data_IF_571313093196
#
_entry.id   IF_571313093196
#
_cell.length_a   1.000
_cell.length_b   1.000
_cell.length_c   1.000
_cell.angle_alpha   90.00
_cell.angle_beta   90.00
_cell.angle_gamma   90.00
#
_symmetry.space_group_name_H-M   'P 1'
#
loop_
_entity.id
_entity.type
_entity.pdbx_description
1 polymer ?
#
# COMPACT_ATOMS: atom_id res chain seq x y z
N UNK A 1 -2.96 -0.15 0.04
CA UNK A 1 -2.18 0.86 -0.11
C UNK A 1 -0.97 0.95 -1.19
N UNK A 2 -0.09 2.28 -1.44
CA UNK A 2 0.06 2.04 -2.97
C UNK A 2 1.48 1.44 -2.66
N UNK A 3 2.02 1.03 -1.72
CA UNK A 3 3.17 0.30 -2.20
C UNK A 3 2.52 -1.28 -2.37
N UNK A 4 1.32 -2.03 -1.53
CA UNK A 4 1.31 -2.99 -1.89
C UNK A 4 0.39 -2.99 -3.45
N UNK A 5 0.04 -1.81 -4.29
CA UNK A 5 -0.59 -1.93 -5.09
C UNK A 5 0.94 -2.55 -6.06
N UNK A 6 1.66 -1.57 -6.00
CA UNK A 6 2.86 -1.37 -6.96
C UNK A 6 4.06 -2.73 -6.65
N UNK A 7 4.01 -3.83 -5.40
CA UNK A 7 4.25 -5.29 -5.19
C UNK A 7 3.11 -5.89 -6.19
N UNK A 8 2.10 -5.69 -5.69
CA UNK A 8 0.96 -6.88 -6.45
C UNK A 8 1.54 -6.73 -8.16
N UNK A 9 2.07 -5.66 -8.87
CA UNK A 9 2.45 -5.98 -10.19
C UNK A 9 3.96 -6.25 -10.79
N UNK A 10 4.62 -6.59 -9.26
CA UNK A 10 5.90 -7.55 -9.05
C UNK A 10 5.53 -9.03 -9.11
N UNK A 11 4.47 -9.13 -8.72
CA UNK A 11 4.23 -10.54 -8.40
C UNK A 11 3.32 -11.36 -10.19
N UNK A 12 2.64 -10.11 -10.53
CA UNK A 12 1.64 -10.30 -11.71
C UNK A 12 2.92 -10.24 -12.90
N UNK A 13 3.65 -9.97 -12.43
CA UNK A 13 4.67 -10.27 -13.78
C UNK A 13 5.36 -11.55 -14.14
N UNK A 14 5.15 -11.70 -15.38
CA UNK A 14 5.14 -12.34 -16.34
C UNK A 14 6.37 -13.30 -17.50
N UNK A 15 7.30 -11.87 -17.85
CA UNK A 15 8.63 -11.97 -18.40
C UNK A 15 9.70 -11.37 -17.21
N UNK A 16 10.71 -11.61 -17.68
CA UNK A 16 12.00 -10.99 -16.98
C UNK A 16 11.95 -9.42 -17.44
N UNK A 17 11.71 -8.49 -18.68
CA UNK A 17 11.73 -7.15 -18.96
C UNK A 17 10.28 -6.83 -18.25
N UNK A 18 9.10 -7.59 -17.92
CA UNK A 18 8.24 -7.15 -17.14
C UNK A 18 8.34 -6.95 -15.68
N UNK A 19 9.21 -7.83 -15.22
CA UNK A 19 9.68 -8.15 -13.32
C UNK A 19 10.39 -6.67 -13.19
N UNK A 20 11.23 -6.64 -13.79
CA UNK A 20 12.65 -5.34 -13.79
C UNK A 20 11.98 -4.47 -13.59
N UNK A 21 10.96 -4.06 -14.78
CA UNK A 21 10.13 -2.57 -14.58
C UNK A 21 9.18 -2.84 -13.33
N UNK A 22 8.77 -3.62 -12.61
CA UNK A 22 7.50 -3.54 -11.95
C UNK A 22 8.26 -3.74 -10.41
N UNK A 23 9.49 -4.25 -10.68
CA UNK A 23 10.55 -4.28 -9.55
C UNK A 23 11.00 -2.24 -9.37
N UNK A 24 11.48 -1.99 -10.15
CA UNK A 24 12.16 -0.83 -9.82
C UNK A 24 11.19 0.50 -9.96
N UNK A 25 9.38 -0.05 -10.29
CA UNK A 25 8.66 0.88 -9.69
C UNK A 25 7.80 0.58 -8.12
N UNK A 26 8.01 -0.78 -8.11
CA UNK A 26 7.84 -1.33 -6.52
C UNK A 26 9.17 -0.03 -5.88
N UNK A 27 9.72 0.19 -5.83
CA UNK A 27 10.84 0.60 -5.13
C UNK A 27 10.98 2.45 -5.40
N UNK A 28 10.56 3.25 -6.56
CA UNK A 28 10.61 4.01 -6.57
C UNK A 28 9.27 4.47 -5.75
N UNK A 29 8.12 4.03 -5.96
CA UNK A 29 6.36 3.95 -5.00
C UNK A 29 7.06 4.10 -3.82
N UNK A 30 7.54 2.85 -3.07
CA UNK A 30 8.37 2.55 -1.46
C UNK A 30 8.78 3.58 -0.98
N UNK A 31 9.98 4.38 -2.40
CA UNK A 31 10.56 5.35 -1.50
C UNK A 31 9.62 6.53 -1.63
N UNK A 32 8.95 7.12 -2.70
CA UNK A 32 8.00 8.28 -2.79
C UNK A 32 7.34 8.18 -1.09
N UNK A 33 6.84 6.86 -0.89
CA UNK A 33 6.08 6.88 -0.03
C UNK A 33 6.86 6.89 1.67
N UNK A 34 7.82 6.62 1.76
CA UNK A 34 8.66 6.84 2.54
C UNK A 34 9.37 8.22 2.67
N UNK A 35 9.24 9.10 1.73
CA UNK A 35 9.53 10.01 1.90
C UNK A 35 8.73 10.92 2.87
N UNK A 36 7.56 10.58 2.18
CA UNK A 36 6.34 11.45 2.74
C UNK A 36 6.28 11.16 3.95
N UNK A 37 6.25 9.74 4.54
CA UNK A 37 6.24 9.53 6.00
C UNK A 37 7.50 10.34 6.83
N UNK A 38 8.74 10.49 5.91
CA UNK A 38 9.66 10.62 6.78
C UNK A 38 9.81 11.81 6.88
N UNK A 39 9.47 13.15 5.66
CA UNK A 39 9.19 14.88 6.30
C UNK A 39 8.02 15.00 7.07
N UNK A 40 6.97 13.86 6.98
CA UNK A 40 5.72 14.23 7.89
C UNK A 40 5.75 13.95 9.56
N UNK A 41 6.88 12.92 9.17
CA UNK A 41 7.55 12.82 10.56
C UNK A 41 8.65 13.79 11.38
N UNK A 42 9.13 14.47 10.17
CA UNK A 42 10.71 15.38 10.54
C UNK A 42 9.79 16.68 10.81
N UNK A 43 8.16 16.86 9.99
CA UNK A 43 8.23 18.22 10.26
C UNK A 43 7.57 18.08 11.97
N UNK A 44 7.23 16.86 12.33
CA UNK A 44 6.22 16.45 13.60
C UNK A 44 7.31 16.28 14.68
N UNK A 45 8.34 16.75 14.56
CA UNK A 45 9.99 16.79 15.50
C UNK A 45 9.51 17.21 16.86
N UNK A 46 10.28 17.20 17.71
CA UNK A 46 10.01 17.51 19.29
C UNK A 46 11.16 18.83 18.89
N UNK A 47 10.64 20.23 20.57
CA UNK A 47 11.12 21.25 20.34
C UNK A 47 12.62 21.63 20.08
N UNK A 48 13.53 21.71 18.73
CA UNK A 48 14.78 22.10 19.54
C UNK A 48 15.96 21.91 18.14
N UNK A 49 15.60 21.71 16.83
CA UNK A 49 16.41 21.52 15.91
C UNK A 49 16.22 22.77 14.76
N UNK A 50 17.32 23.52 14.15
CA UNK A 50 17.21 24.40 12.75
C UNK A 50 17.15 23.53 11.65
N UNK A 51 17.43 22.16 11.74
CA UNK A 51 17.56 21.36 10.60
C UNK A 51 16.51 21.38 9.69
N UNK A 52 17.44 21.49 8.60
CA UNK A 52 16.80 22.00 7.31
C UNK A 52 17.00 20.53 6.13
N UNK A 53 16.05 20.45 5.44
CA UNK A 53 16.00 19.10 4.33
C UNK A 53 16.45 19.57 2.67
N UNK A 54 17.27 18.84 1.97
CA UNK A 54 17.40 19.35 0.32
C UNK A 54 15.96 20.14 0.06
N UNK A 55 16.06 21.17 -0.79
CA UNK A 55 15.58 21.77 -2.11
C UNK A 55 14.94 20.60 -2.22
N UNK A 56 13.82 20.95 -2.62
CA UNK A 56 13.25 20.07 -3.74
C UNK A 56 12.73 21.06 -4.97
N UNK A 57 13.12 21.39 -5.81
CA UNK A 57 12.44 21.94 -7.30
C UNK A 57 12.86 21.39 -8.70
N UNK A 58 11.95 21.67 -9.48
CA UNK A 58 11.78 21.14 -11.09
C UNK A 58 10.99 19.59 -10.73
N UNK A 59 11.24 18.93 -11.74
CA UNK A 59 10.77 17.42 -11.74
C UNK A 59 11.78 16.37 -10.62
N UNK A 60 10.99 15.97 -9.88
CA UNK A 60 11.90 14.77 -9.12
C UNK A 60 12.03 13.25 -9.34
N UNK A 61 12.62 13.03 -8.66
CA UNK A 61 12.94 11.82 -9.25
C UNK A 61 13.40 11.41 -8.37
N UNK A 62 13.71 9.58 -8.66
CA UNK A 62 14.09 8.74 -7.30
C UNK A 62 15.02 8.90 -6.55
N UNK A 63 16.11 9.51 -6.91
CA UNK A 63 17.38 10.04 -5.99
C UNK A 63 16.58 11.11 -5.17
N UNK A 64 15.66 12.28 -5.61
CA UNK A 64 15.09 13.03 -4.52
C UNK A 64 14.50 12.58 -3.38
N UNK A 65 13.69 11.75 -3.22
CA UNK A 65 12.92 11.03 -2.78
C UNK A 65 13.75 10.22 -1.79
N UNK A 66 14.73 9.25 -2.16
CA UNK A 66 15.59 8.86 -1.67
C UNK A 66 16.68 9.83 -0.95
N UNK A 67 17.43 10.85 -1.22
CA UNK A 67 17.61 11.55 -0.30
C UNK A 67 17.29 12.32 0.63
N UNK A 68 15.78 12.36 0.56
CA UNK A 68 15.20 13.47 1.44
C UNK A 68 14.85 12.17 2.92
N UNK A 69 14.76 10.90 2.69
CA UNK A 69 14.73 10.02 3.50
C UNK A 69 15.77 9.37 4.01
N UNK A 70 16.80 9.67 3.27
CA UNK A 70 18.06 9.33 4.06
C UNK A 70 18.66 10.48 4.80
N UNK A 71 18.12 11.64 4.43
CA UNK A 71 18.26 13.07 5.53
C UNK A 71 17.44 12.79 7.18
N UNK A 72 16.49 12.56 6.61
CA UNK A 72 15.50 12.36 8.01
C UNK A 72 15.92 11.36 8.66
N UNK A 73 15.99 10.47 7.93
CA UNK A 73 16.93 9.04 8.87
C UNK A 73 18.08 9.32 9.67
N UNK A 74 18.97 10.21 8.85
CA UNK A 74 20.00 10.50 9.92
C UNK A 74 20.17 11.89 10.50
N UNK A 75 18.67 12.83 10.44
CA UNK A 75 18.37 13.82 11.30
C UNK A 75 18.56 13.40 13.20
N UNK A 76 19.50 14.48 13.55
CA UNK A 76 19.41 14.28 15.18
C UNK A 76 18.21 14.07 15.49
N UNK A 77 17.44 15.53 15.28
CA UNK A 77 16.46 15.80 15.94
C UNK A 77 15.12 14.39 16.33
N UNK A 78 14.33 14.03 17.49
CA UNK A 78 13.56 13.26 17.81
C UNK A 78 12.33 13.73 17.08
N UNK A 79 12.02 13.09 15.92
CA UNK A 79 11.01 12.56 15.40
C UNK A 79 9.59 11.69 15.25
N UNK A 80 8.63 11.39 15.32
CA UNK A 80 7.77 10.20 15.56
C UNK A 80 8.18 8.75 14.93
N UNK A 81 8.57 9.38 13.72
CA UNK A 81 9.01 7.74 12.65
C UNK A 81 10.47 7.38 12.66
N UNK A 82 11.41 8.47 13.53
CA UNK A 82 12.97 7.68 13.79
C UNK A 82 13.21 6.39 14.12
N UNK A 83 12.79 5.95 15.43
CA UNK A 83 13.22 4.49 15.37
C UNK A 83 12.60 3.60 14.36
N UNK A 84 11.51 3.65 13.68
CA UNK A 84 11.09 3.02 12.41
C UNK A 84 12.07 3.36 11.03
N UNK A 85 12.44 4.16 11.15
CA UNK A 85 12.83 4.41 9.65
C UNK A 85 14.96 4.11 10.02
N UNK A 86 15.06 3.94 11.67
CA UNK A 86 16.34 3.38 12.13
C UNK A 86 16.46 2.28 11.63
N UNK A 87 15.74 1.42 11.51
CA UNK A 87 15.50 -0.03 10.99
C UNK A 87 16.05 0.07 9.72
N UNK A 88 16.01 0.59 8.92
CA UNK A 88 16.19 0.40 7.50
C UNK A 88 17.08 1.35 7.00
N UNK A 89 16.95 1.76 7.45
CA UNK A 89 18.60 2.98 7.25
C UNK A 89 19.55 3.59 7.78
N UNK A 90 19.66 3.15 9.12
CA UNK A 90 21.11 3.60 9.99
C UNK A 90 21.98 3.05 9.52
N UNK A 91 23.17 3.63 9.09
CA UNK A 91 24.21 3.43 8.92
C UNK A 91 24.70 2.48 10.31
N UNK A 92 25.87 1.68 10.04
CA UNK A 92 26.87 0.91 11.32
C UNK A 92 28.29 1.25 11.02
N UNK A 93 29.26 1.64 11.53
CA UNK A 93 30.81 1.44 10.98
C UNK A 93 31.27 0.28 12.15
N UNK A 94 32.10 -0.75 11.19
CA UNK A 94 32.47 -1.96 12.08
C UNK A 94 33.80 -2.24 11.34
N UNK A 95 35.05 -2.47 11.38
CA UNK A 95 35.76 -2.55 11.47
C UNK A 95 36.23 -1.64 10.01
N UNK A 96 36.29 -0.28 10.26
CA UNK A 96 36.48 0.74 8.96
C UNK A 96 35.17 1.13 7.49
N UNK A 97 34.70 -0.57 7.78
CA UNK A 97 33.66 -0.19 6.54
C UNK A 97 32.13 0.24 7.22
N UNK A 98 31.57 0.71 6.54
CA UNK A 98 30.18 1.30 6.74
C UNK A 98 29.29 0.63 6.05
N UNK A 99 28.55 -0.35 6.63
CA UNK A 99 27.21 -0.58 6.70
C UNK A 99 26.18 0.00 6.68
N UNK A 100 25.67 0.04 5.24
CA UNK A 100 24.28 0.72 5.29
C UNK A 100 22.97 0.00 5.63
N UNK A 101 22.49 0.67 6.17
CA UNK A 101 21.02 -0.18 6.77
C UNK A 101 20.29 -1.46 5.87
N UNK A 102 19.45 -2.09 5.74
CA UNK A 102 19.09 -2.82 4.51
C UNK A 102 18.32 -2.43 3.55
N UNK A 103 17.32 -1.57 4.15
CA UNK A 103 16.49 -1.05 2.91
C UNK A 103 16.92 0.13 2.10
N UNK A 104 18.32 0.92 3.10
CA UNK A 104 18.95 1.98 2.37
C UNK A 104 19.91 1.39 1.13
N UNK A 105 20.62 0.39 1.78
CA UNK A 105 21.48 -0.20 0.11
C UNK A 105 20.65 -1.07 -0.35
N UNK A 106 19.55 -1.75 -0.57
CA UNK A 106 18.58 -2.32 -1.68
C UNK A 106 18.28 -0.87 -2.46
N UNK A 107 17.64 0.00 -1.78
CA UNK A 107 16.72 1.18 -2.17
C UNK A 107 17.93 2.32 -3.48
N UNK A 108 19.47 2.04 -2.61
CA UNK A 108 20.51 2.62 -3.19
C UNK A 108 21.18 1.91 -4.83
N UNK A 109 20.72 0.42 -4.65
CA UNK A 109 21.16 -0.45 -5.45
C UNK A 109 20.03 -0.04 -6.97
N UNK A 110 18.75 -0.78 -6.12
CA UNK A 110 18.11 -0.23 -7.63
C UNK A 110 17.75 1.32 -8.21
N UNK A 111 18.51 2.16 -7.05
CA UNK A 111 18.65 3.50 -7.85
C UNK A 111 19.18 3.42 -8.94
N UNK A 112 20.69 2.71 -8.84
CA UNK A 112 21.63 2.71 -9.56
C UNK A 112 21.47 1.69 -10.77
N UNK A 113 20.57 0.80 -10.90
CA UNK A 113 20.31 -0.02 -11.52
C UNK A 113 19.07 0.70 -12.71
N UNK A 114 18.25 1.78 -11.99
CA UNK A 114 17.16 2.69 -12.64
C UNK A 114 18.51 2.81 -13.64
N UNK A 115 19.20 3.87 -13.00
CA UNK A 115 20.08 4.96 -13.89
C UNK A 115 21.00 4.67 -14.67
N UNK A 116 21.50 3.54 -14.97
CA UNK A 116 22.25 2.14 -15.96
C UNK A 116 21.01 1.97 -16.79
N UNK A 117 19.90 2.23 -16.67
CA UNK A 117 18.76 1.30 -17.73
C UNK A 117 18.30 2.74 -18.27
N UNK A 118 18.35 3.76 -17.81
CA UNK A 118 18.06 5.15 -18.16
C UNK A 118 16.55 5.29 -18.76
N UNK A 119 16.33 5.65 -19.97
CA UNK A 119 15.03 5.83 -20.77
C UNK A 119 15.53 4.29 -21.77
N UNK A 120 16.10 3.59 -21.51
CA UNK A 120 15.91 2.24 -22.31
C UNK A 120 15.01 1.20 -21.99
N UNK A 121 14.02 1.74 -20.58
CA UNK A 121 13.20 0.60 -19.56
C UNK A 121 12.29 0.31 -20.78
N UNK A 122 12.06 1.61 -22.14
CA UNK A 122 10.82 1.31 -22.48
C UNK A 122 10.98 0.14 -23.78
N UNK A 123 12.30 0.18 -23.88
CA UNK A 123 12.88 -1.10 -24.75
C UNK A 123 13.39 -2.24 -24.34
N UNK A 124 13.44 -2.49 -23.04
CA UNK A 124 14.27 -3.59 -22.49
C UNK A 124 13.82 -5.02 -23.30
N UNK A 125 15.00 -5.34 -24.05
CA UNK A 125 15.09 -6.68 -24.67
C UNK A 125 14.79 -8.03 -23.52
N UNK A 126 14.02 -9.41 -23.82
CA UNK A 126 14.25 -9.80 -22.67
C UNK A 126 15.56 -10.70 -22.54
N UNK A 127 16.51 -10.99 -23.26
CA UNK A 127 17.87 -11.22 -23.00
C UNK A 127 18.64 -10.34 -22.03
N UNK A 128 18.61 -9.05 -22.64
CA UNK A 128 19.01 -8.03 -21.22
C UNK A 128 18.67 -8.45 -20.02
N UNK A 129 16.78 -8.50 -20.28
CA UNK A 129 16.17 -8.36 -18.72
C UNK A 129 16.49 -9.57 -18.11
N UNK A 130 16.60 -10.72 -18.84
CA UNK A 130 17.12 -11.88 -17.88
C UNK A 130 18.72 -11.97 -17.19
N UNK A 131 19.52 -11.24 -18.32
CA UNK A 131 20.71 -11.04 -17.78
C UNK A 131 21.35 -10.02 -16.23
N UNK A 132 19.85 -9.34 -16.43
CA UNK A 132 19.64 -8.39 -15.31
C UNK A 132 19.05 -8.85 -14.02
N UNK A 133 18.57 -9.81 -14.30
CA UNK A 133 17.60 -10.11 -13.00
C UNK A 133 18.72 -11.55 -12.19
N UNK A 134 19.70 -11.99 -13.18
CA UNK A 134 20.42 -13.10 -12.68
C UNK A 134 21.59 -12.28 -11.96
N UNK A 135 22.08 -10.81 -12.67
CA UNK A 135 23.31 -10.31 -12.04
C UNK A 135 22.94 -9.31 -10.54
N UNK A 136 21.91 -8.49 -10.59
CA UNK A 136 21.42 -7.36 -10.12
C UNK A 136 20.09 -7.88 -9.10
N UNK A 137 19.24 -9.31 -9.00
CA UNK A 137 18.39 -9.75 -8.22
C UNK A 137 17.40 -8.62 -8.18
N UNK A 138 16.57 -7.93 -8.84
CA UNK A 138 15.73 -6.97 -8.23
C UNK A 138 14.83 -7.22 -7.77
N UNK A 139 14.44 -8.32 -7.67
CA UNK A 139 13.29 -9.23 -6.72
C UNK A 139 13.86 -9.34 -5.11
N UNK A 140 15.05 -9.86 -4.78
CA UNK A 140 15.80 -9.54 -3.85
C UNK A 140 15.91 -8.38 -3.31
N UNK A 141 16.15 -7.47 -3.93
CA UNK A 141 16.38 -6.24 -3.59
C UNK A 141 15.33 -5.04 -3.05
N UNK A 142 14.32 -5.46 -3.81
CA UNK A 142 12.85 -5.15 -3.57
C UNK A 142 12.15 -5.75 -2.07
N UNK A 143 12.55 -7.07 -1.99
CA UNK A 143 11.80 -7.77 -0.76
C UNK A 143 13.18 -7.27 0.47
N UNK A 144 14.56 -6.91 0.14
CA UNK A 144 15.29 -6.22 1.17
C UNK A 144 14.85 -4.97 1.78
N UNK A 145 14.30 -3.99 0.41
CA UNK A 145 13.89 -3.25 1.23
C UNK A 145 12.45 -2.98 1.82
N UNK A 146 11.49 -3.31 1.47
CA UNK A 146 10.73 -3.87 2.09
C UNK A 146 10.39 -4.77 3.29
N UNK A 147 11.73 -5.30 3.70
CA UNK A 147 11.71 -6.35 5.15
C UNK A 147 12.48 -5.18 6.24
N UNK A 148 13.40 -4.09 5.78
CA UNK A 148 13.76 -3.11 6.88
C UNK A 148 12.64 -2.27 7.50
N UNK A 149 11.88 -2.15 6.47
CA UNK A 149 11.01 -1.11 7.09
C UNK A 149 9.36 -1.70 7.17
N UNK A 150 9.55 -2.95 7.82
CA UNK A 150 7.78 -3.58 7.41
C UNK A 150 7.54 -2.92 8.61
N UNK A 151 7.75 -2.86 9.96
CA UNK A 151 7.29 -1.94 10.96
C UNK A 151 6.38 -0.78 10.69
N UNK A 152 6.85 -0.15 9.96
CA UNK A 152 7.11 1.38 9.16
C UNK A 152 5.67 0.87 7.96
N UNK A 153 5.70 -0.03 7.64
CA UNK A 153 4.18 -0.03 6.34
C UNK A 153 3.10 -0.61 7.00
N UNK A 154 3.64 -1.32 8.34
CA UNK A 154 2.21 -1.90 8.64
C UNK A 154 1.75 -0.92 9.86
N UNK A 155 1.54 0.90 9.49
CA UNK A 155 1.23 1.67 10.29
C UNK A 155 -0.09 1.84 9.21
N UNK A 156 -1.16 2.38 10.24
CA UNK A 156 -2.26 2.92 8.91
C UNK A 156 -2.37 3.66 8.30
N UNK A 157 -2.16 4.19 7.02
CA UNK A 157 -2.53 4.91 5.68
C UNK A 157 -3.97 5.23 6.05
N UNK A 158 -4.59 6.35 6.16
CA UNK A 158 -6.00 6.54 6.50
C UNK A 158 -6.47 8.20 6.06
N UNK A 159 -7.66 8.02 5.64
CA UNK A 159 -8.01 9.89 5.59
C UNK A 159 -9.54 9.70 6.12
N UNK A 160 -9.95 11.12 6.64
CA UNK A 160 -10.64 11.55 7.81
C UNK A 160 -12.00 12.31 6.45
N UNK A 161 -12.56 11.69 6.10
CA UNK A 161 -13.63 12.41 5.21
C UNK A 161 -14.73 13.13 5.76
N UNK A 162 -15.40 12.71 6.68
CA UNK A 162 -15.96 13.68 7.36
C UNK A 162 -15.91 13.77 8.66
N UNK A 163 -16.28 14.64 10.01
CA UNK A 163 -15.73 14.55 11.43
C UNK A 163 -16.97 15.76 11.96
N UNK A 164 -18.08 15.40 12.90
CA UNK A 164 -18.76 15.77 13.32
C UNK A 164 -18.58 15.99 14.90
N UNK A 165 -18.72 17.14 15.37
CA UNK A 165 -18.95 17.26 16.89
C UNK A 165 -20.23 16.87 17.25
N UNK A 166 -19.71 16.22 18.76
CA UNK A 166 -21.18 15.95 19.56
C UNK A 166 -20.79 16.40 21.01
N UNK A 167 -22.05 16.63 21.66
CA UNK A 167 -21.99 16.72 23.16
C UNK A 167 -20.43 16.08 24.19
N UNK A 168 -20.71 14.18 23.99
CA UNK A 168 -19.97 13.58 24.04
C UNK A 168 -18.10 12.58 23.61
N UNK A 169 -18.47 13.02 22.51
CA UNK A 169 -17.30 12.90 21.74
C UNK A 169 -17.61 13.34 20.33
N UNK A 170 -16.23 13.44 19.77
CA UNK A 170 -16.09 13.98 18.06
C UNK A 170 -16.27 12.03 17.39
N UNK A 171 -17.58 12.60 16.20
CA UNK A 171 -17.38 11.31 15.57
C UNK A 171 -17.10 11.24 14.49
N UNK A 172 -15.90 10.87 14.20
CA UNK A 172 -15.34 10.51 12.41
C UNK A 172 -15.81 9.85 11.46
N UNK A 173 -15.51 9.90 10.41
CA UNK A 173 -16.09 8.50 8.78
C UNK A 173 -14.18 8.56 8.75
N UNK A 174 -13.46 7.78 9.15
CA UNK A 174 -12.32 6.94 8.38
C UNK A 174 -12.35 6.23 7.40
N UNK A 175 -11.64 6.01 6.39
CA UNK A 175 -11.09 5.72 5.14
C UNK A 175 -9.97 4.40 5.37
N UNK A 176 -9.83 3.80 5.11
CA UNK A 176 -8.22 2.63 5.96
C UNK A 176 -7.83 2.64 4.36
N UNK A 177 -6.89 3.67 3.84
CA UNK A 177 -6.47 3.07 2.66
C UNK A 177 -5.17 1.77 2.83
N UNK A 178 -5.33 1.22 3.72
CA UNK A 178 -4.48 -0.04 3.39
C UNK A 178 -4.96 -1.38 3.51
N UNK A 179 -5.85 -1.92 2.35
CA UNK A 179 -6.81 -3.07 1.58
C UNK A 179 -6.29 -2.89 0.45
N UNK A 180 -6.57 -3.96 -0.37
CA UNK A 180 -6.62 -4.30 -1.48
C UNK A 180 -7.28 -3.93 -2.57
N UNK A 181 -8.68 -3.55 -1.81
CA UNK A 181 -9.77 -3.01 -2.63
C UNK A 181 -9.64 -1.61 -3.16
N UNK A 182 -10.26 -1.65 -4.33
CA UNK A 182 -10.23 -0.27 -4.85
C UNK A 182 -10.68 0.69 -4.70
N UNK A 183 -11.80 0.76 -3.68
CA UNK A 183 -12.38 1.71 -2.56
C UNK A 183 -12.71 1.37 -1.49
N UNK A 184 -12.06 1.90 -0.34
CA UNK A 184 -11.68 1.48 1.07
C UNK A 184 -12.96 1.88 1.66
N UNK A 185 -13.80 0.83 2.64
CA UNK A 185 -14.84 1.01 3.16
C UNK A 185 -14.74 2.15 4.11
N UNK A 186 -15.56 2.69 4.21
CA UNK A 186 -15.65 3.82 5.51
C UNK A 186 -16.20 3.36 6.92
N UNK A 187 -15.49 3.42 7.65
CA UNK A 187 -16.01 3.38 9.10
C UNK A 187 -15.83 4.52 10.21
N UNK A 188 -17.40 4.14 10.82
CA UNK A 188 -17.60 5.42 11.48
C UNK A 188 -17.09 5.05 13.46
N UNK A 189 -15.96 6.39 13.80
CA UNK A 189 -15.34 5.65 14.84
C UNK A 189 -15.33 7.20 15.73
N UNK A 190 -15.89 6.65 17.19
CA UNK A 190 -15.90 7.67 18.01
C UNK A 190 -14.62 8.02 18.94
N UNK A 191 -14.15 9.89 19.08
CA UNK A 191 -12.96 9.95 19.58
C UNK A 191 -13.48 10.95 20.52
N UNK A 192 -12.28 11.01 21.32
CA UNK A 192 -12.32 11.95 22.25
C UNK A 192 -12.13 13.55 21.93
N UNK A 193 -13.61 14.31 22.48
CA UNK A 193 -14.24 15.70 22.09
C UNK A 193 -12.93 16.48 21.75
N UNK A 194 -11.99 16.08 22.46
CA UNK A 194 -10.39 17.06 22.43
C UNK A 194 -9.50 16.15 21.06
N UNK A 195 -9.58 15.26 20.71
CA UNK A 195 -8.63 14.51 19.82
C UNK A 195 -9.17 14.41 18.72
N UNK A 196 -9.62 15.43 17.56
CA UNK A 196 -10.08 15.53 16.38
C UNK A 196 -8.93 15.62 15.18
N UNK A 197 -9.17 15.41 13.88
CA UNK A 197 -7.75 16.12 13.19
C UNK A 197 -8.35 17.51 12.62
N UNK A 198 -6.83 17.71 12.57
CA UNK A 198 -6.90 19.20 11.63
C UNK A 198 -7.20 19.59 10.08
N UNK A 199 -7.37 18.50 9.50
CA UNK A 199 -7.73 18.68 8.07
C UNK A 199 -8.21 17.59 7.51
N UNK A 200 -9.84 17.18 7.11
CA UNK A 200 -10.39 16.24 6.56
C UNK A 200 -10.39 16.13 5.28
N UNK A 201 -10.27 15.13 4.24
CA UNK A 201 -9.94 15.34 2.64
C UNK A 201 -8.53 15.09 2.73
N UNK A 202 -7.64 14.85 3.84
CA UNK A 202 -6.40 14.37 3.95
C UNK A 202 -5.49 13.42 4.36
N UNK A 203 -4.92 12.78 3.70
CA UNK A 203 -4.25 11.99 3.77
C UNK A 203 -3.15 11.41 5.39
N UNK A 204 -3.09 10.69 6.30
CA UNK A 204 -2.57 10.55 7.69
C UNK A 204 -1.97 9.43 7.81
N UNK A 205 -0.49 9.31 8.53
CA UNK A 205 -0.18 7.65 8.84
C UNK A 205 -0.34 7.74 10.71
N UNK A 206 -0.64 6.75 10.90
CA UNK A 206 -0.92 6.90 12.64
C UNK A 206 0.39 5.99 12.91
N UNK A 207 1.34 6.71 13.77
CA UNK A 207 2.14 6.27 14.63
C UNK A 207 2.02 6.36 16.02
N UNK A 208 2.19 5.31 16.98
CA UNK A 208 1.90 5.53 18.16
C UNK A 208 0.53 6.37 18.36
N UNK A 209 0.45 7.46 19.14
CA UNK A 209 -0.49 8.36 19.66
C UNK A 209 -0.94 9.51 18.20
N UNK A 210 0.32 9.77 17.60
CA UNK A 210 0.34 10.81 16.84
C UNK A 210 -0.11 10.49 15.08
N UNK A 211 -0.97 11.09 14.86
CA UNK A 211 -1.20 11.63 13.07
C UNK A 211 -0.81 12.07 12.65
N UNK A 212 0.51 11.54 11.70
CA UNK A 212 1.50 12.46 10.62
C UNK A 212 0.46 12.95 9.39
N UNK A 213 0.32 14.19 9.22
CA UNK A 213 -0.54 14.83 7.80
C UNK A 213 0.64 14.38 6.86
N UNK A 214 0.34 13.97 5.99
CA UNK A 214 1.57 13.55 4.41
C UNK A 214 1.31 14.78 3.28
N UNK A 215 0.02 15.51 3.31
CA UNK A 215 0.40 16.51 2.44
C UNK A 215 2.03 17.84 2.69
N UNK A 216 2.07 18.27 2.02
CA UNK A 216 2.24 18.15 0.70
C UNK A 216 2.99 17.08 -0.08
N UNK A 217 3.53 15.83 0.54
CA UNK A 217 4.43 14.72 -0.52
C UNK A 217 3.07 13.54 -1.04
N UNK A 218 1.86 13.72 -0.63
CA UNK A 218 0.98 12.77 -0.66
C UNK A 218 -0.55 13.09 -0.48
N UNK A 219 -1.03 13.52 -1.42
CA UNK A 219 -2.14 13.99 -1.45
C UNK A 219 -3.82 12.62 -1.61
N UNK A 220 -4.92 13.17 -1.54
CA UNK A 220 -5.86 12.29 -1.61
C UNK A 220 -7.27 12.80 -2.52
N UNK A 221 -7.50 12.94 -3.52
CA UNK A 221 -8.21 13.77 -4.61
C UNK A 221 -8.86 12.49 -5.31
N UNK A 222 -9.84 13.32 -6.47
CA UNK A 222 -10.37 12.78 -7.90
C UNK A 222 -9.52 12.55 -8.95
N UNK A 223 -9.19 11.31 -9.29
CA UNK A 223 -8.21 10.92 -10.59
C UNK A 223 -9.38 11.64 -11.17
N UNK A 224 -9.32 12.80 -12.25
CA UNK A 224 -10.70 13.22 -13.23
C UNK A 224 -10.38 11.77 -14.39
N UNK A 225 -9.62 11.35 -14.55
CA UNK A 225 -9.30 10.66 -15.82
C UNK A 225 -10.71 9.22 -15.72
N UNK A 226 -10.13 8.83 -14.04
CA UNK A 226 -11.13 7.70 -13.70
C UNK A 226 -12.23 7.87 -12.92
N UNK A 227 -12.39 9.03 -13.02
CA UNK A 227 -13.69 9.52 -12.30
C UNK A 227 -13.72 8.75 -10.56
N UNK A 228 -12.53 8.42 -9.87
CA UNK A 228 -12.05 7.97 -8.64
C UNK A 228 -11.20 8.33 -8.15
N UNK A 229 -11.31 8.27 -6.43
CA UNK A 229 -10.33 8.90 -5.99
C UNK A 229 -8.83 8.29 -5.70
N UNK A 230 -8.20 8.58 -5.88
CA UNK A 230 -6.46 8.29 -5.55
C UNK A 230 -5.73 9.11 -4.97
N UNK A 231 -4.78 8.02 -4.46
CA UNK A 231 -3.36 8.66 -3.83
C UNK A 231 -2.76 9.37 -5.24
N UNK A 232 -2.28 10.60 -4.81
CA UNK A 232 -1.43 11.31 -5.41
C UNK A 232 -0.01 11.82 -5.03
N UNK A 233 1.22 11.54 -5.57
CA UNK A 233 2.36 11.86 -4.87
C UNK A 233 2.79 12.64 -5.48
N UNK A 234 4.04 13.35 -4.48
CA UNK A 234 4.06 14.67 -5.59
C UNK A 234 5.53 14.74 -6.39
N UNK A 235 5.53 14.74 -7.58
CA UNK A 235 5.96 14.51 -9.03
C UNK A 235 6.48 15.97 -9.53
N UNK A 236 6.33 17.15 -8.93
CA UNK A 236 7.31 18.27 -9.34
C UNK A 236 6.95 19.53 -8.86
N UNK A 237 7.82 20.33 -8.08
CA UNK A 237 8.09 21.40 -7.43
C UNK A 237 8.23 22.79 -8.34
N UNK A 238 7.48 23.48 -9.00
CA UNK A 238 7.82 24.92 -9.62
C UNK A 238 7.73 25.86 -8.88
N UNK A 239 7.88 27.53 -9.14
CA UNK A 239 7.79 28.45 -8.72
C UNK A 239 6.79 28.32 -7.54
N UNK A 240 5.82 28.50 -8.26
CA UNK A 240 4.15 28.84 -7.95
C UNK A 240 3.34 27.59 -7.46
N UNK A 241 3.47 26.50 -7.98
CA UNK A 241 2.92 25.35 -8.37
C UNK A 241 3.71 23.50 -7.58
N UNK A 242 2.88 22.97 -7.51
CA UNK A 242 3.07 21.37 -7.30
C UNK A 242 2.35 20.63 -8.45
N UNK A 243 3.08 19.98 -9.14
CA UNK A 243 2.60 18.75 -10.37
C UNK A 243 2.74 17.11 -9.21
N UNK A 244 1.54 16.40 -9.62
CA UNK A 244 1.36 15.50 -8.40
C UNK A 244 0.91 14.26 -9.50
N UNK A 245 1.45 12.71 -9.19
CA UNK A 245 0.85 11.90 -10.13
C UNK A 245 0.05 10.75 -9.49
N UNK A 246 -0.64 10.43 -9.93
CA UNK A 246 -1.02 8.59 -9.33
C UNK A 246 0.22 7.65 -9.54
N UNK A 247 -0.24 6.56 -9.50
CA UNK A 247 0.33 5.45 -9.75
C UNK A 247 0.07 4.85 -10.90
N UNK A 248 -0.64 5.62 -11.49
CA UNK A 248 -1.51 5.14 -13.15
C UNK A 248 -0.80 6.02 -13.97
N UNK A 249 -0.11 7.11 -13.80
CA UNK A 249 0.47 8.34 -14.65
C UNK A 249 -0.46 9.52 -14.45
N UNK A 250 -1.92 9.69 -14.02
CA UNK A 250 -2.60 10.78 -14.08
C UNK A 250 -1.76 12.02 -13.32
N UNK A 251 -1.76 12.82 -14.03
CA UNK A 251 -1.01 13.95 -13.11
C UNK A 251 -2.29 15.56 -13.08
N UNK A 252 -2.00 15.83 -11.29
CA UNK A 252 -2.26 17.16 -10.90
C UNK A 252 -1.86 18.24 -11.02
N UNK A 253 -1.81 19.40 -11.20
CA UNK A 253 -1.49 20.21 -10.39
C UNK A 253 -2.25 21.23 -9.70
N UNK A 254 -1.36 21.57 -8.88
CA UNK A 254 -1.94 22.54 -7.36
C UNK A 254 -1.01 23.65 -6.98
N UNK A 255 -1.92 24.79 -7.11
CA UNK A 255 -1.37 26.10 -6.99
C UNK A 255 -0.90 26.31 -5.93
N UNK A 256 0.10 27.02 -5.37
CA UNK A 256 0.32 27.40 -3.94
C UNK A 256 1.38 26.22 -3.18
N UNK A 257 1.02 24.60 -3.37
CA UNK A 257 1.18 23.73 -3.03
C UNK A 257 2.89 23.66 -2.83
N UNK A 258 3.49 24.59 -3.57
CA UNK A 258 5.32 24.53 -4.25
C UNK A 258 5.79 25.42 -2.44
N UNK A 259 4.91 26.50 -2.25
CA UNK A 259 5.24 27.25 -0.66
C UNK A 259 5.17 26.22 0.60
N UNK A 260 4.48 25.01 0.30
CA UNK A 260 4.28 23.98 1.47
C UNK A 260 5.01 23.14 1.32
N UNK A 261 5.47 23.07 0.59
CA UNK A 261 7.16 22.08 0.20
C UNK A 261 8.21 22.75 0.67
N UNK A 262 8.59 23.66 0.03
CA UNK A 262 9.50 24.17 0.30
C UNK A 262 9.69 25.25 2.05
N UNK A 263 8.56 25.33 2.76
CA UNK A 263 7.99 25.62 3.87
C UNK A 263 8.72 24.29 4.86
N UNK A 264 8.48 23.31 4.48
CA UNK A 264 8.89 22.07 5.26
C UNK A 264 10.04 21.75 5.09
N UNK A 265 10.94 21.90 3.53
CA UNK A 265 11.96 21.63 3.46
C UNK A 265 12.97 22.87 3.89
N UNK A 266 12.57 24.13 4.57
CA UNK A 266 13.25 25.02 5.20
C UNK A 266 13.40 24.25 6.95
N UNK A 267 12.83 23.72 7.38
CA UNK A 267 12.15 23.34 8.68
C UNK A 267 11.27 23.79 9.59
N UNK A 268 10.13 24.26 8.81
CA UNK A 268 8.85 24.41 9.06
C UNK A 268 8.42 23.40 10.23
N UNK A 269 7.66 23.41 11.20
CA UNK A 269 7.32 22.20 12.17
C UNK A 269 5.71 22.18 12.24
N UNK A 270 5.21 21.65 12.45
CA UNK A 270 3.45 21.23 12.37
C UNK A 270 3.02 20.38 14.03
N UNK A 271 2.37 20.65 14.05
CA UNK A 271 1.87 20.13 15.62
C UNK A 271 1.09 18.78 15.19
N UNK A 272 2.12 18.01 16.01
CA UNK A 272 1.37 16.56 15.46
C UNK A 272 0.21 16.22 16.43
N UNK A 273 -0.99 16.02 15.12
CA UNK A 273 -2.40 15.50 15.87
C UNK A 273 -2.12 14.76 16.76
N UNK A 274 -2.83 14.16 17.98
CA UNK A 274 -3.08 13.45 18.66
C UNK A 274 -4.59 12.83 18.72
N UNK A 275 -5.34 11.65 18.43
CA UNK A 275 -6.73 11.39 17.91
C UNK A 275 -6.53 10.09 18.95
N UNK A 276 -7.61 9.90 20.06
CA UNK A 276 -7.36 8.55 21.09
C UNK A 276 -8.92 8.62 21.07
N UNK A 277 -9.18 7.39 20.97
CA UNK A 277 -10.60 6.67 21.25
C UNK A 277 -10.73 6.84 22.42
N UNK A 278 -12.40 6.77 22.43
CA UNK A 278 -13.15 6.39 23.37
C UNK A 278 -12.30 5.64 25.30
N UNK A 279 -11.77 4.48 24.45
CA UNK A 279 -11.41 3.48 25.04
C UNK A 279 -9.75 3.75 25.95
N UNK A 280 -9.47 4.89 25.53
CA UNK A 280 -8.01 5.73 25.71
C UNK A 280 -6.96 5.02 24.60
N UNK A 281 -7.63 3.98 23.63
CA UNK A 281 -6.44 3.11 22.31
C UNK A 281 -6.71 4.72 21.46
N UNK A 282 -5.51 3.68 20.67
CA UNK A 282 -5.56 5.05 19.14
C UNK A 282 -5.36 4.31 18.47
N UNK A 283 -5.69 5.37 16.59
CA UNK A 283 -5.41 4.58 15.00
C UNK A 283 -4.41 3.64 14.97
N UNK A 284 -3.48 3.71 15.68
CA UNK A 284 -1.90 2.86 15.45
C UNK A 284 -2.03 1.37 16.18
N UNK A 285 -2.85 1.52 17.18
CA UNK A 285 -3.22 -0.02 18.17
C UNK A 285 -4.58 -0.24 17.72
N UNK A 286 -5.63 -0.07 17.38
CA UNK A 286 -7.04 -0.11 17.15
C UNK A 286 -6.42 -1.05 15.44
N UNK A 287 -5.68 -0.17 14.50
CA UNK A 287 -5.15 -0.64 13.65
C UNK A 287 -3.65 -2.52 13.61
N UNK A 288 -3.21 -2.57 14.33
CA UNK A 288 -2.45 -3.30 15.18
C UNK A 288 -3.30 -4.46 15.48
N UNK A 289 -4.03 -4.38 16.15
CA UNK A 289 -4.97 -5.49 16.39
C UNK A 289 -6.17 -6.29 15.25
N UNK A 290 -6.61 -4.92 14.79
CA UNK A 290 -7.40 -5.40 13.47
C UNK A 290 -5.89 -6.51 12.41
N UNK A 291 -5.33 -5.34 12.27
CA UNK A 291 -4.06 -6.17 11.02
C UNK A 291 -4.04 -7.78 11.78
N UNK A 292 -3.54 -7.87 12.74
CA UNK A 292 -3.31 -9.19 13.78
C UNK A 292 -4.40 -10.04 13.33
N UNK A 293 -5.70 -9.60 13.25
CA UNK A 293 -6.67 -10.60 13.02
C UNK A 293 -6.92 -10.83 11.52
N UNK A 294 -6.77 -9.32 11.02
CA UNK A 294 -7.25 -10.14 9.49
C UNK A 294 -5.48 -11.17 8.90
N UNK A 295 -4.52 -10.87 9.64
CA UNK A 295 -3.33 -12.08 9.59
C UNK A 295 -3.51 -13.19 9.73
N UNK A 296 -4.31 -13.55 11.13
CA UNK A 296 -4.54 -14.83 11.75
C UNK A 296 -5.71 -15.39 10.80
N UNK A 297 -6.57 -14.50 10.62
CA UNK A 297 -7.67 -15.20 9.92
C UNK A 297 -7.13 -15.71 8.37
N UNK A 298 -6.63 -15.06 7.68
CA UNK A 298 -5.69 -15.07 6.59
C UNK A 298 -4.75 -16.21 6.89
N UNK A 299 -3.71 -17.10 8.07
CA UNK A 299 -3.35 -17.92 8.34
C UNK A 299 -4.17 -19.33 8.26
N UNK A 300 -5.41 -18.80 9.20
CA UNK A 300 -6.14 -19.63 9.26
C UNK A 300 -7.09 -20.43 8.24
N UNK A 301 -6.98 -19.40 7.87
CA UNK A 301 -8.08 -19.69 5.84
C UNK A 301 -6.90 -20.21 4.87
N UNK A 302 -5.77 -20.01 5.03
CA UNK A 302 -4.57 -20.82 4.07
C UNK A 302 -4.51 -22.09 3.80
N UNK A 303 -5.28 -22.11 2.93
CA UNK A 303 -5.46 -23.50 2.11
C UNK A 303 -6.73 -24.32 2.77
N UNK A 304 -7.54 -23.69 3.39
CA UNK A 304 -8.58 -24.44 3.68
C UNK A 304 -9.93 -24.16 3.50
N UNK A 305 -10.44 -24.90 2.23
CA UNK A 305 -11.64 -24.91 1.67
C UNK A 305 -12.92 -24.31 3.07
N UNK A 306 -13.52 -23.49 2.93
CA UNK A 306 -15.01 -22.92 3.58
C UNK A 306 -16.44 -23.44 2.75
N UNK A 307 -16.23 -24.76 2.74
CA UNK A 307 -17.16 -25.59 1.73
C UNK A 307 -18.79 -25.17 2.43
N UNK A 308 -18.76 -24.23 3.52
CA UNK A 308 -20.64 -23.70 3.46
C UNK A 308 -20.46 -22.20 3.01
N UNK A 309 -19.55 -21.54 2.29
CA UNK A 309 -19.40 -20.68 1.42
C UNK A 309 -19.99 -20.84 0.23
N UNK A 310 -20.30 -22.29 -0.43
CA UNK A 310 -20.45 -22.38 -1.49
C UNK A 310 -22.19 -22.24 -1.41
N UNK A 311 -22.49 -22.73 -2.76
CA UNK A 311 -23.95 -22.54 -3.31
C UNK A 311 -24.32 -23.90 -3.04
N UNK A 312 -24.87 -24.81 -2.46
CA UNK A 312 -25.56 -26.10 -2.68
C UNK A 312 -26.04 -26.48 -3.50
N UNK A 313 -26.78 -25.58 -4.50
CA UNK A 313 -26.99 -25.94 -5.73
C UNK A 313 -26.10 -26.45 -6.56
N UNK A 314 -25.33 -25.78 -6.43
CA UNK A 314 -24.39 -25.60 -7.57
C UNK A 314 -23.47 -26.84 -7.55
N UNK A 315 -23.01 -27.08 -6.25
CA UNK A 315 -22.24 -28.32 -5.38
C UNK A 315 -23.10 -29.58 -6.13
N UNK A 316 -24.20 -29.97 -5.53
CA UNK A 316 -25.34 -30.47 -5.79
C UNK A 316 -24.99 -31.21 -7.17
N UNK A 317 -25.13 -30.47 -7.86
CA UNK A 317 -25.40 -30.77 -9.74
C UNK A 317 -24.06 -31.22 -9.88
N UNK A 318 -22.79 -30.39 -9.84
CA UNK A 318 -21.57 -30.90 -10.13
C UNK A 318 -21.84 -32.47 -9.54
N UNK A 319 -21.42 -32.46 -8.34
CA UNK A 319 -21.77 -33.90 -7.57
C UNK A 319 -22.81 -34.84 -8.59
N UNK A 320 -23.94 -34.43 -8.70
CA UNK A 320 -24.56 -35.28 -10.08
C UNK A 320 -24.21 -35.70 -11.02
N UNK A 321 -23.40 -34.73 -11.32
CA UNK A 321 -22.39 -35.31 -12.76
C UNK A 321 -21.65 -36.56 -12.58
N UNK A 322 -21.13 -36.53 -11.63
CA UNK A 322 -20.07 -37.51 -11.06
C UNK A 322 -20.52 -38.59 -10.82
N UNK A 323 -22.09 -39.48 -10.85
CA UNK A 323 -22.93 -40.05 -10.95
C UNK A 323 -22.92 -41.27 -9.24
N UNK A 324 -22.75 -39.95 -8.34
CA UNK A 324 -22.88 -40.49 -7.39
C UNK A 324 -23.87 -40.19 -6.04
N UNK A 325 -25.06 -40.67 -5.97
CA UNK A 325 -26.46 -39.74 -5.83
C UNK A 325 -26.37 -39.94 -4.54
N UNK A 326 -25.37 -40.96 -3.75
CA UNK A 326 -25.83 -40.89 -2.22
C UNK A 326 -24.54 -40.59 -1.28
N UNK A 327 -23.66 -39.84 -1.31
CA UNK A 327 -22.35 -39.54 -1.03
C UNK A 327 -22.45 -38.10 -0.85
N UNK A 328 -21.83 -37.25 0.55
CA UNK A 328 -21.49 -36.00 1.14
C UNK A 328 -21.30 -35.59 -0.66
N UNK A 329 -21.49 -34.61 -1.07
CA UNK A 329 -20.94 -33.29 -2.25
C UNK A 329 -19.58 -32.77 -2.03
N UNK A 330 -19.28 -32.41 -1.01
CA UNK A 330 -18.22 -31.94 -0.55
C UNK A 330 -16.80 -32.32 -0.42
N UNK A 331 -17.29 -34.00 0.09
CA UNK A 331 -16.20 -35.04 0.16
C UNK A 331 -16.11 -35.59 -1.17
N UNK A 332 -17.12 -35.55 -2.14
CA UNK A 332 -16.43 -36.13 -3.26
C UNK A 332 -16.08 -35.20 -4.38
N UNK A 333 -16.28 -33.94 -3.86
CA UNK A 333 -15.86 -32.59 -4.69
C UNK A 333 -14.08 -32.84 -4.24
N UNK A 334 -14.04 -32.65 -2.50
CA UNK A 334 -12.63 -33.05 -2.48
C UNK A 334 -11.66 -34.41 -2.73
N UNK A 335 -12.33 -35.07 -3.03
CA UNK A 335 -11.64 -36.70 -3.22
C UNK A 335 -11.28 -36.86 -4.79
N UNK A 336 -11.95 -35.93 -5.83
CA UNK A 336 -12.50 -36.07 -7.18
C UNK A 336 -11.43 -34.75 -8.00
N UNK A 337 -11.86 -33.60 -7.63
CA UNK A 337 -10.95 -32.50 -8.19
C UNK A 337 -9.85 -32.00 -7.08
N UNK A 338 -9.77 -32.33 -5.87
CA UNK A 338 -8.63 -32.19 -4.89
C UNK A 338 -8.01 -32.64 -4.72
N UNK A 339 -8.19 -34.15 -5.20
CA UNK A 339 -7.24 -35.29 -5.04
C UNK A 339 -7.31 -35.80 -3.61
N UNK A 340 -8.07 -35.44 -2.83
CA UNK A 340 -8.36 -35.71 -1.47
C UNK A 340 -7.65 -34.56 -0.30
N UNK A 341 -6.85 -33.54 -1.12
CA UNK A 341 -6.20 -32.45 -0.01
C UNK A 341 -7.41 -31.49 0.57
N UNK A 342 -7.09 -31.33 1.94
CA UNK A 342 -7.57 -30.33 2.53
C UNK A 342 -7.25 -28.89 2.34
N UNK A 343 -6.09 -29.02 1.95
CA UNK A 343 -5.52 -27.77 1.97
C UNK A 343 -5.08 -27.32 0.30
N UNK A 344 -5.46 -26.48 0.02
CA UNK A 344 -5.47 -25.84 -0.87
C UNK A 344 -4.40 -24.49 -1.55
N UNK A 345 -4.05 -24.52 -3.06
CA UNK A 345 -3.23 -23.27 -3.16
C UNK A 345 -4.31 -21.96 -3.25
N UNK A 346 -4.07 -20.65 -2.88
CA UNK A 346 -4.50 -19.61 -2.69
C UNK A 346 -5.65 -19.57 -4.14
N UNK A 347 -4.81 -19.87 -5.59
CA UNK A 347 -5.39 -19.51 -7.16
C UNK A 347 -6.53 -20.93 -7.09
N UNK A 348 -6.02 -22.47 -6.69
CA UNK A 348 -7.06 -22.76 -6.83
C UNK A 348 -8.29 -22.48 -5.49
N UNK A 349 -7.81 -22.09 -4.61
CA UNK A 349 -9.72 -21.50 -3.77
C UNK A 349 -9.76 -20.85 -4.47
N UNK A 350 -9.13 -19.61 -5.10
CA UNK A 350 -10.34 -18.91 -6.32
C UNK A 350 -11.11 -19.63 -6.92
N UNK A 351 -10.63 -20.29 -8.19
CA UNK A 351 -11.14 -21.11 -8.96
C UNK A 351 -12.17 -21.92 -7.94
N UNK A 352 -12.14 -22.81 -7.38
CA UNK A 352 -13.19 -23.03 -6.57
C UNK A 352 -14.06 -22.43 -6.29
N UNK A 353 -13.89 -21.23 -5.26
CA UNK A 353 -14.57 -20.18 -5.32
C UNK A 353 -15.48 -19.25 -6.43
N UNK A 354 -15.15 -19.33 -7.65
CA UNK A 354 -15.77 -19.22 -9.09
C UNK A 354 -16.44 -20.12 -9.47
N UNK A 355 -16.30 -21.60 -9.38
CA UNK A 355 -16.79 -22.77 -9.54
C UNK A 355 -18.27 -22.81 -9.21
N UNK A 356 -18.21 -23.19 -7.84
CA UNK A 356 -19.04 -22.94 -6.58
C UNK A 356 -19.42 -22.19 -5.91
N UNK A 357 -18.84 -20.69 -5.68
CA UNK A 357 -19.33 -20.06 -4.84
C UNK A 357 -20.71 -19.37 -5.18
N UNK A 358 -21.68 -18.77 -3.99
CA UNK A 358 -22.38 -17.85 -3.97
C UNK A 358 -22.60 -16.70 -5.35
N UNK A 359 -23.65 -15.97 -5.92
CA UNK A 359 -23.24 -15.19 -6.84
C UNK A 359 -23.05 -14.34 -6.31
N UNK A 360 -23.58 -13.75 -5.44
CA UNK A 360 -22.87 -12.85 -4.32
C UNK A 360 -21.46 -12.38 -4.05
N UNK A 361 -21.08 -13.34 -3.64
CA UNK A 361 -19.69 -13.67 -3.34
C UNK A 361 -18.68 -13.54 -4.11
N UNK A 362 -19.13 -14.61 -5.45
CA UNK A 362 -18.26 -14.39 -6.50
C UNK A 362 -18.01 -12.88 -7.35
N UNK A 363 -19.49 -12.51 -6.96
CA UNK A 363 -19.67 -10.91 -7.77
C UNK A 363 -18.60 -10.29 -6.76
N UNK A 364 -18.17 -10.00 -5.91
CA UNK A 364 -17.47 -9.79 -4.72
C UNK A 364 -16.18 -9.61 -5.15
N UNK A 365 -15.89 -10.99 -5.29
CA UNK A 365 -14.59 -11.73 -5.92
C UNK A 365 -13.91 -11.08 -7.23
N UNK A 366 -14.97 -11.18 -7.73
CA UNK A 366 -14.51 -10.56 -9.66
C UNK A 366 -14.33 -9.40 -9.80
N UNK A 367 -15.01 -8.40 -8.76
CA UNK A 367 -14.79 -6.74 -8.86
C UNK A 367 -15.40 -6.51 -10.40
N UNK A 368 -16.17 -7.21 -11.23
CA UNK A 368 -16.54 -6.66 -12.51
C UNK A 368 -17.88 -7.14 -13.08
N UNK A 369 -19.06 -6.55 -13.22
CA UNK A 369 -20.25 -7.01 -13.56
C UNK A 369 -19.74 -8.31 -14.56
N UNK A 370 -20.41 -9.51 -13.89
CA UNK A 370 -20.24 -10.68 -15.03
C UNK A 370 -20.40 -10.43 -16.33
N UNK A 371 -19.70 -10.64 -17.17
CA UNK A 371 -20.44 -10.74 -18.43
C UNK A 371 -21.32 -12.15 -18.73
N UNK A 372 -22.64 -11.51 -18.38
CA UNK A 372 -24.05 -12.13 -18.35
C UNK A 372 -23.92 -12.85 -19.78
N UNK A 373 -22.93 -13.94 -19.78
CA UNK A 373 -22.85 -14.94 -21.35
C UNK A 373 -24.15 -16.36 -20.73
N UNK A 374 -25.58 -15.21 -20.90
CA UNK A 374 -26.56 -16.20 -21.31
C UNK A 374 -26.48 -16.13 -23.19
N UNK A 375 -26.66 -17.30 -23.22
CA UNK A 375 -26.67 -18.13 -24.53
C UNK A 375 -28.37 -17.44 -24.39
N UNK A 376 -28.63 -16.68 -25.80
CA UNK A 376 -29.85 -16.25 -26.42
C UNK A 376 -30.52 -17.81 -26.98
N UNK A 377 -31.54 -18.01 -26.18
CA UNK A 377 -32.05 -19.45 -27.14
C UNK A 377 -32.56 -18.91 -28.14
N UNK A 378 -32.83 -19.80 -29.08
CA UNK A 378 -33.43 -19.49 -30.14
C UNK A 378 -34.92 -19.84 -30.49
N UNK A 379 -35.24 -20.32 -29.55
CA UNK A 379 -36.61 -20.84 -29.25
C UNK A 379 -37.86 -20.13 -28.31
N UNK A 380 -37.41 -18.93 -27.54
CA UNK A 380 -38.46 -17.69 -27.24
C UNK A 380 -38.65 -16.21 -27.65
N UNK A 381 -39.61 -16.01 -28.21
CA UNK A 381 -40.23 -14.85 -29.17
C UNK A 381 -39.82 -13.54 -27.98
#
# INVERSE_FOLDING_TARGET
MPVAIACGRVLRARTSAQRVDACLKAAEVLTRYLAGIAVASFASRDAGGTSTLSELSGNLSFGHFLTTVQEVAAAREQHPAAPLLAQGFKTTKRNQETLRGKTDGALVAMLQLRNDLGHELRYLDEGKATAIEESADPMAAVQDALQGVEELLSKPLFVVENQEWTPDAIVLRRLLLMGESADPTPQTIKVDPTAGVGSTGTPYVAINKRCLRLPPWLLWGIDQGRQNFALLFLDAVEATTARYCTLDGTKLQVDGASDSVRDICSGTRRSPEVVVLLDGSNFARDWAATRDRIEESGRRQEGLVDWHAFDPDTVQWFAGLLNQPDEDPHRLLRERLLDGRHLVEPDELRQLMLLFGRPADVRGRLQRDVLDLRVIDSETP
#
